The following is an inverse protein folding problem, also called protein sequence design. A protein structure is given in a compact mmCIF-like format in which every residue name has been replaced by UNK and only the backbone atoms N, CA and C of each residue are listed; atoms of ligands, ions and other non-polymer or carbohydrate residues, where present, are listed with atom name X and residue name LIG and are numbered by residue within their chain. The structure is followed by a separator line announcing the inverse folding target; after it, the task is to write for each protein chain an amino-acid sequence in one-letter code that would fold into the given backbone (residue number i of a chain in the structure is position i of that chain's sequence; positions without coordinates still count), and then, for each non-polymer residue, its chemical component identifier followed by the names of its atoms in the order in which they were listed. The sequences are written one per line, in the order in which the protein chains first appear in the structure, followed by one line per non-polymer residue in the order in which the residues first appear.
data_IF_687090349669
#
_entry.id   IF_687090349669
#
_cell.length_a   1.000
_cell.length_b   1.000
_cell.length_c   1.000
_cell.angle_alpha   90.00
_cell.angle_beta   90.00
_cell.angle_gamma   90.00
#
_symmetry.space_group_name_H-M   'P 1'
#
loop_
_entity.id
_entity.type
_entity.pdbx_description
1 polymer ?
#
# COMPACT_ATOMS: atom_id res chain seq x y z
N UNK A 1 -13.91 32.46 4.91
CA UNK A 1 -12.62 31.14 4.68
C UNK A 1 -12.81 30.41 5.27
N UNK A 2 -13.86 29.19 5.15
CA UNK A 2 -14.24 27.86 4.79
C UNK A 2 -12.88 27.19 4.70
N UNK A 3 -12.14 27.00 5.54
CA UNK A 3 -10.90 25.79 5.45
C UNK A 3 -12.07 24.66 5.26
N UNK A 4 -11.75 23.86 4.46
CA UNK A 4 -12.29 21.88 4.22
C UNK A 4 -11.42 21.50 5.36
N UNK A 5 -11.58 21.39 6.59
CA UNK A 5 -10.99 20.72 7.63
C UNK A 5 -11.36 19.13 6.91
N UNK A 6 -10.90 18.72 5.66
CA UNK A 6 -10.38 17.75 5.55
C UNK A 6 -9.07 17.07 6.94
N UNK A 7 -9.86 16.29 8.00
CA UNK A 7 -9.06 16.08 9.29
C UNK A 7 -8.55 14.73 8.20
N UNK A 8 -6.92 15.05 7.62
CA UNK A 8 -5.93 14.43 7.27
C UNK A 8 -5.47 13.10 8.26
N UNK A 9 -5.68 12.16 8.27
CA UNK A 9 -5.04 10.69 8.51
C UNK A 9 -3.40 11.19 9.04
N UNK A 10 -3.46 10.72 10.75
CA UNK A 10 -1.83 10.73 11.29
C UNK A 10 -1.23 10.67 10.76
N UNK A 11 0.28 10.47 10.05
CA UNK A 11 1.01 9.81 9.02
C UNK A 11 2.52 9.80 9.49
N UNK A 12 3.11 9.13 9.91
CA UNK A 12 4.79 9.17 10.11
C UNK A 12 5.17 9.89 9.07
N UNK A 13 6.63 10.08 10.78
CA UNK A 13 7.63 11.47 9.88
C UNK A 13 8.25 10.41 8.63
N UNK A 14 8.43 11.65 7.36
CA UNK A 14 8.84 10.89 6.23
C UNK A 14 10.49 11.19 6.42
N UNK A 15 10.52 10.33 5.40
CA UNK A 15 12.33 10.16 5.31
C UNK A 15 12.59 10.62 4.36
N UNK A 16 13.13 11.77 4.35
CA UNK A 16 14.09 12.14 2.45
C UNK A 16 14.67 10.97 1.81
N UNK A 17 13.68 10.26 0.87
CA UNK A 17 14.31 9.00 -0.18
C UNK A 17 15.68 9.61 -0.56
N UNK A 18 16.90 8.94 -0.88
CA UNK A 18 17.39 8.95 -1.96
C UNK A 18 17.15 8.87 -3.65
N UNK A 19 17.43 9.46 -4.54
CA UNK A 19 16.74 8.40 -5.91
C UNK A 19 17.51 6.87 -6.09
N UNK A 20 16.37 6.56 -6.89
CA UNK A 20 16.31 4.99 -7.17
C UNK A 20 17.50 4.95 -8.01
N UNK A 21 18.40 3.82 -7.69
CA UNK A 21 19.57 3.62 -8.73
C UNK A 21 19.58 2.16 -9.39
N UNK A 22 19.87 1.89 -10.79
CA UNK A 22 19.48 0.34 -11.21
C UNK A 22 20.73 -0.29 -10.62
N UNK A 23 20.65 -0.79 -9.90
CA UNK A 23 21.47 -2.47 -8.85
C UNK A 23 21.35 -2.46 -8.11
N UNK A 24 19.95 -1.46 -7.09
CA UNK A 24 19.83 -1.21 -6.13
C UNK A 24 18.69 -1.16 -5.58
N UNK A 25 17.47 -0.77 -6.57
CA UNK A 25 16.41 -0.88 -6.38
C UNK A 25 15.57 -2.01 -7.56
N UNK A 26 14.76 -2.96 -7.56
CA UNK A 26 13.80 -3.49 -8.27
C UNK A 26 13.87 -2.72 -9.08
N UNK A 27 14.44 -4.17 -10.69
CA UNK A 27 13.90 -3.99 -11.43
C UNK A 27 11.99 -4.68 -12.40
N UNK A 28 11.57 -3.80 -12.97
CA UNK A 28 9.58 -3.86 -12.89
C UNK A 28 9.47 -3.86 -14.53
N UNK A 29 8.95 -4.76 -14.70
CA UNK A 29 8.67 -4.73 -16.37
C UNK A 29 7.57 -3.77 -16.66
N UNK A 30 6.63 -2.96 -16.31
CA UNK A 30 5.13 -2.46 -15.99
C UNK A 30 4.83 -1.82 -15.00
N UNK A 31 4.47 -0.72 -15.28
CA UNK A 31 4.21 0.13 -13.63
C UNK A 31 3.05 -0.57 -12.91
N UNK A 32 2.98 0.14 -11.62
CA UNK A 32 1.98 -0.55 -10.72
C UNK A 32 0.79 -0.03 -11.51
N UNK A 33 -0.55 -0.83 -11.31
CA UNK A 33 -2.05 -0.68 -11.02
C UNK A 33 -2.28 1.10 -10.32
N UNK A 34 -3.17 1.39 -10.35
CA UNK A 34 -3.35 2.73 -10.08
C UNK A 34 -3.78 2.32 -7.87
N UNK A 35 -3.51 2.95 -7.12
CA UNK A 35 -3.92 3.13 -5.67
C UNK A 35 -5.74 2.86 -5.70
N UNK A 36 -5.61 1.77 -4.75
CA UNK A 36 -6.77 1.67 -4.40
C UNK A 36 -7.00 1.83 -3.28
N UNK A 37 -8.26 2.16 -3.27
CA UNK A 37 -9.41 2.86 -1.99
C UNK A 37 -9.71 1.63 -1.34
N UNK A 38 -9.41 2.09 -0.13
CA UNK A 38 -9.88 0.90 1.36
C UNK A 38 -10.59 2.28 2.22
N UNK A 39 -11.31 1.03 2.97
CA UNK A 39 -12.23 1.41 4.21
C UNK A 39 -10.91 1.42 5.21
N UNK A 40 -10.65 2.47 5.89
CA UNK A 40 -9.34 2.72 6.92
C UNK A 40 -10.30 2.70 8.14
N UNK A 41 -9.93 1.41 9.40
CA UNK A 41 -10.54 1.17 10.43
C UNK A 41 -10.14 2.60 11.45
N UNK A 42 -10.75 2.85 12.29
CA UNK A 42 -11.02 3.52 13.31
C UNK A 42 -9.95 3.77 14.35
N UNK A 43 -9.13 4.59 14.38
CA UNK A 43 -7.34 4.93 14.97
C UNK A 43 -7.46 3.70 16.40
N UNK A 44 -6.80 2.79 16.19
CA UNK A 44 -7.00 2.15 17.74
C UNK A 44 -6.40 2.71 18.68
N UNK A 45 -5.13 3.60 18.68
CA UNK A 45 -4.91 4.70 19.84
C UNK A 45 -4.22 5.53 19.31
N UNK A 46 -3.92 6.64 20.49
CA UNK A 46 -3.62 7.90 19.87
C UNK A 46 -2.16 8.20 19.39
N UNK A 47 -1.44 7.07 19.88
CA UNK A 47 -0.32 7.02 19.16
C UNK A 47 0.41 6.51 17.61
N UNK A 48 -0.58 5.93 17.55
CA UNK A 48 -0.87 4.88 16.04
C UNK A 48 -0.70 5.89 14.60
N UNK A 49 -0.31 6.00 13.88
CA UNK A 49 0.08 6.60 12.69
C UNK A 49 -0.58 5.89 11.61
N UNK A 50 -1.00 6.40 10.27
CA UNK A 50 -1.77 5.38 9.33
C UNK A 50 -0.58 5.52 8.06
N UNK A 51 -0.09 4.01 7.95
CA UNK A 51 0.09 3.89 6.73
C UNK A 51 -0.11 3.42 5.28
N UNK A 52 -0.41 3.90 4.30
CA UNK A 52 -1.54 4.02 3.27
C UNK A 52 -1.32 2.67 2.75
N UNK A 53 -2.19 1.82 1.88
CA UNK A 53 -1.67 0.76 1.57
C UNK A 53 -0.99 0.70 0.38
N UNK A 54 0.06 -0.33 -0.39
CA UNK A 54 0.85 -0.01 -1.24
C UNK A 54 1.35 -1.51 -2.29
N UNK A 55 1.16 -1.11 -3.10
CA UNK A 55 1.79 -1.94 -4.41
C UNK A 55 3.38 -2.23 -4.34
N UNK A 56 3.52 -3.69 -4.21
CA UNK A 56 4.53 -4.36 -4.12
C UNK A 56 4.48 -5.50 -5.04
N UNK A 57 6.12 -5.74 -5.39
CA UNK A 57 6.46 -6.18 -6.72
C UNK A 57 6.80 -7.73 -6.07
N UNK A 58 6.42 -8.66 -6.69
CA UNK A 58 6.39 -10.10 -6.22
C UNK A 58 7.51 -11.34 -6.73
N UNK A 59 8.22 -10.31 -7.94
CA UNK A 59 8.39 -11.14 -9.11
C UNK A 59 8.17 -11.71 -10.22
N UNK A 60 6.89 -11.51 -10.15
CA UNK A 60 6.13 -11.66 -11.32
C UNK A 60 4.94 -10.65 -11.47
N UNK A 61 4.25 -10.40 -10.57
CA UNK A 61 3.20 -9.53 -10.56
C UNK A 61 3.59 -8.67 -9.46
N UNK A 62 1.94 -7.27 -9.34
CA UNK A 62 1.93 -6.04 -8.58
C UNK A 62 1.13 -7.15 -7.54
N UNK A 63 0.98 -7.06 -6.10
CA UNK A 63 0.21 -7.32 -5.14
C UNK A 63 0.01 -6.13 -4.30
N UNK A 64 -1.19 -5.82 -3.83
CA UNK A 64 -1.40 -4.72 -3.51
C UNK A 64 -1.34 -5.27 -1.44
N UNK A 65 -0.75 -4.40 -1.30
CA UNK A 65 -0.35 -4.67 0.69
C UNK A 65 -1.58 -3.73 1.32
N UNK A 66 -2.67 -3.91 2.06
CA UNK A 66 -3.64 -2.97 2.67
C UNK A 66 -2.90 -2.05 3.43
N UNK A 67 -3.23 -0.69 3.93
CA UNK A 67 -3.14 0.22 4.77
C UNK A 67 -2.94 -0.37 5.75
N UNK A 68 -2.64 0.21 7.28
CA UNK A 68 -2.67 0.33 8.33
C UNK A 68 -2.06 1.13 9.25
N UNK A 69 -2.91 0.92 10.46
CA UNK A 69 -2.25 1.68 11.66
C UNK A 69 -0.98 0.90 12.53
N UNK A 70 -0.03 1.59 12.82
CA UNK A 70 1.13 1.39 13.47
C UNK A 70 1.81 2.22 14.50
N UNK A 71 2.14 1.76 15.42
CA UNK A 71 2.78 2.70 16.31
C UNK A 71 4.37 2.81 15.97
N UNK A 72 4.86 3.80 15.64
CA UNK A 72 5.80 4.18 15.06
C UNK A 72 7.09 3.72 16.16
N UNK A 73 8.06 3.81 15.58
CA UNK A 73 9.32 3.21 16.78
C UNK A 73 10.01 4.74 16.78
N UNK A 74 10.04 4.73 18.04
CA UNK A 74 11.11 5.83 18.58
C UNK A 74 11.92 6.63 17.69
N UNK A 75 11.93 7.95 17.00
CA UNK A 75 12.63 8.57 16.44
C UNK A 75 12.62 8.02 14.78
N UNK A 76 11.56 6.82 14.74
CA UNK A 76 11.45 6.46 13.05
C UNK A 76 11.27 7.53 12.11
N UNK A 77 11.81 7.43 10.70
CA UNK A 77 11.09 7.77 9.71
C UNK A 77 10.84 6.73 8.69
N UNK A 78 9.61 6.98 8.05
CA UNK A 78 9.37 6.30 6.63
C UNK A 78 9.50 6.29 5.35
N UNK A 79 10.23 5.70 4.15
CA UNK A 79 10.60 5.90 2.94
C UNK A 79 9.42 5.34 2.45
N UNK A 80 8.01 6.39 1.69
CA UNK A 80 6.96 5.71 0.95
C UNK A 80 7.94 4.60 -0.05
N UNK A 81 6.64 3.32 -0.76
CA UNK A 81 7.16 3.20 -1.96
C UNK A 81 7.07 3.89 -3.32
N UNK A 82 8.05 3.78 -4.14
CA UNK A 82 8.16 4.58 -5.15
C UNK A 82 8.66 3.52 -6.23
N UNK A 83 8.04 4.24 -7.45
CA UNK A 83 8.45 4.27 -8.79
C UNK A 83 9.04 5.31 -9.54
N UNK A 84 10.60 4.89 -10.05
CA UNK A 84 11.13 6.38 -10.98
C UNK A 84 11.88 5.43 -12.08
N UNK A 85 11.59 5.93 -13.24
CA UNK A 85 12.42 5.70 -14.26
C UNK A 85 13.60 5.85 -14.97
N UNK A 86 14.89 5.26 -15.12
CA UNK A 86 16.45 5.71 -15.74
C UNK A 86 15.60 6.53 -17.11
N UNK A 87 17.13 7.24 -17.24
CA UNK A 87 17.75 7.33 -18.60
C UNK A 87 16.82 6.50 -19.81
N UNK A 88 17.41 5.52 -19.49
CA UNK A 88 17.18 4.09 -20.85
C UNK A 88 15.81 3.46 -20.30
N UNK A 89 14.52 4.24 -20.21
CA UNK A 89 13.81 3.83 -19.81
C UNK A 89 13.28 2.53 -18.85
N UNK A 90 14.62 2.58 -18.40
CA UNK A 90 14.01 1.17 -17.01
C UNK A 90 13.00 1.43 -16.27
N UNK A 91 12.05 0.60 -15.73
CA UNK A 91 11.39 1.07 -14.24
C UNK A 91 11.77 0.40 -12.87
N UNK A 92 12.28 1.35 -12.38
CA UNK A 92 12.28 0.65 -10.85
C UNK A 92 11.66 0.90 -10.19
N UNK A 93 11.91 -0.12 -8.88
CA UNK A 93 10.77 0.34 -7.90
C UNK A 93 11.80 -0.14 -6.12
N UNK A 94 10.93 0.23 -5.56
CA UNK A 94 11.01 0.73 -4.10
C UNK A 94 10.35 0.59 -3.70
N UNK A 95 10.33 -0.89 -2.77
CA UNK A 95 9.02 -0.77 -1.59
C UNK A 95 9.14 0.12 -0.20
N UNK A 96 7.95 0.16 0.46
CA UNK A 96 8.09 1.27 1.72
C UNK A 96 9.30 0.82 2.59
N UNK A 97 10.04 1.60 3.53
CA UNK A 97 10.69 0.83 4.40
C UNK A 97 10.59 2.29 5.58
N UNK A 98 11.49 1.17 6.67
CA UNK A 98 11.20 2.16 8.31
C UNK A 98 12.82 1.94 8.37
N UNK A 99 12.96 3.56 8.91
CA UNK A 99 14.74 3.94 8.92
C UNK A 99 14.81 4.30 10.40
N UNK A 100 15.60 3.82 11.10
CA UNK A 100 15.96 4.83 12.65
C UNK A 100 16.67 6.26 12.34
N UNK A 101 16.43 7.24 13.46
CA UNK A 101 17.52 8.12 13.44
C UNK A 101 18.85 8.49 12.74
N UNK A 102 19.35 7.12 12.44
CA UNK A 102 20.99 7.23 11.76
C UNK A 102 20.59 6.72 9.90
N UNK A 103 19.28 6.57 9.87
CA UNK A 103 19.10 6.32 8.60
C UNK A 103 19.40 4.73 7.99
N UNK A 104 19.54 4.02 9.11
CA UNK A 104 19.65 2.56 9.43
C UNK A 104 17.95 2.20 8.64
N UNK A 105 17.90 1.13 8.20
CA UNK A 105 16.89 0.02 7.62
C UNK A 105 15.93 -0.37 8.95
N UNK A 106 15.02 -0.17 9.27
CA UNK A 106 14.52 -1.44 10.93
C UNK A 106 13.59 -2.03 10.08
N UNK A 107 13.03 -2.86 11.11
CA UNK A 107 11.96 -4.08 10.89
C UNK A 107 10.68 -3.16 10.64
N UNK A 108 9.70 -3.53 10.29
CA UNK A 108 7.81 -3.09 10.34
C UNK A 108 7.84 -2.69 11.43
N UNK A 109 6.74 -2.42 12.52
CA UNK A 109 6.08 -2.40 13.45
C UNK A 109 4.99 -3.38 13.24
N UNK A 110 4.66 -4.07 13.85
CA UNK A 110 3.45 -4.73 13.52
C UNK A 110 2.10 -4.42 13.56
N UNK A 111 1.17 -4.23 12.37
CA UNK A 111 -0.10 -3.60 12.66
C UNK A 111 -0.96 -4.12 13.96
N UNK A 112 -1.41 -2.68 13.60
CA UNK A 112 -2.29 -2.88 14.99
C UNK A 112 -3.93 -2.73 14.74
N UNK A 113 -4.24 -2.35 13.22
CA UNK A 113 -5.39 -2.56 12.50
C UNK A 113 -5.00 -2.48 11.01
N UNK A 114 -5.95 -3.49 10.33
CA UNK A 114 -5.24 -3.35 8.46
C UNK A 114 -6.62 -2.32 8.00
N UNK A 115 -6.37 -1.84 6.98
CA UNK A 115 -7.35 -1.82 6.11
C UNK A 115 -8.67 -2.80 4.84
N UNK A 116 -9.68 -2.42 5.34
CA UNK A 116 -10.10 -3.33 3.97
C UNK A 116 -10.86 -2.89 2.63
N UNK A 117 -10.73 -3.93 1.68
CA UNK A 117 -10.84 -3.37 0.79
C UNK A 117 -12.56 -3.09 0.38
N UNK A 118 -12.69 -2.28 -0.19
CA UNK A 118 -13.78 -2.01 -0.62
C UNK A 118 -14.68 -2.95 -1.30
N UNK A 119 -16.28 -2.90 -0.55
CA UNK A 119 -17.61 -4.35 -1.01
C UNK A 119 -17.53 -4.44 -2.35
N UNK A 120 -17.44 -5.44 -3.32
CA UNK A 120 -17.70 -5.71 -4.42
C UNK A 120 -16.10 -5.15 -4.72
N UNK A 121 -15.08 -5.26 -4.44
CA UNK A 121 -13.71 -5.23 -5.26
C UNK A 121 -13.11 -6.67 -4.74
N UNK A 122 -12.17 -7.52 -6.61
CA UNK A 122 -11.64 -8.21 -5.85
C UNK A 122 -10.28 -8.02 -6.38
N UNK A 123 -9.64 -8.55 -5.11
CA UNK A 123 -7.92 -8.06 -6.27
C UNK A 123 -7.76 -9.55 -7.25
N UNK A 124 -7.27 -9.17 -8.41
CA UNK A 124 -6.73 -9.98 -9.44
C UNK A 124 -5.61 -10.63 -9.29
N UNK A 125 -5.37 -11.42 -9.29
CA UNK A 125 -3.79 -11.87 -10.02
C UNK A 125 -3.20 -10.96 -10.01
N UNK A 126 -3.41 -10.35 -10.93
CA UNK A 126 -2.33 -9.31 -11.39
C UNK A 126 -2.79 -7.69 -10.91
N UNK A 127 -2.97 -8.24 -9.74
CA UNK A 127 -3.07 -6.93 -8.51
C UNK A 127 -4.05 -5.74 -9.35
N UNK A 128 -5.21 -6.01 -10.75
CA UNK A 128 -6.10 -5.37 -11.04
C UNK A 128 -7.91 -5.48 -9.91
N UNK A 129 -8.50 -4.97 -9.82
CA UNK A 129 -9.80 -4.51 -8.98
C UNK A 129 -10.41 -4.87 -10.45
N UNK A 130 -11.43 -6.23 -10.13
CA UNK A 130 -12.51 -6.92 -10.63
C UNK A 130 -13.90 -6.29 -9.72
N UNK A 131 -14.28 -5.65 -10.06
CA UNK A 131 -15.70 -5.11 -9.72
C UNK A 131 -16.80 -6.72 -9.66
N UNK A 132 -16.40 -7.30 -8.58
CA UNK A 132 -17.93 -8.51 -8.65
C UNK A 132 -19.13 -7.94 -8.79
N UNK A 133 -19.37 -8.66 -9.78
CA UNK A 133 -20.87 -8.15 -10.02
C UNK A 133 -21.67 -8.52 -9.47
N UNK A 134 -22.41 -7.30 -8.82
CA UNK A 134 -23.32 -7.55 -7.49
C UNK A 134 -24.38 -8.70 -7.67
N UNK A 135 -24.32 -9.51 -8.20
CA UNK A 135 -25.44 -10.82 -8.61
C UNK A 135 -24.85 -12.04 -9.45
N UNK A 136 -23.65 -12.54 -8.72
CA UNK A 136 -23.24 -14.00 -8.92
C UNK A 136 -23.77 -14.84 -7.77
N UNK A 137 -25.15 -14.84 -7.51
CA UNK A 137 -26.09 -15.79 -6.83
C UNK A 137 -25.40 -17.31 -7.17
N UNK A 138 -24.84 -17.99 -6.90
CA UNK A 138 -24.93 -19.54 -7.41
C UNK A 138 -26.04 -19.98 -7.84
N UNK A 139 -25.72 -19.74 -9.33
CA UNK A 139 -27.21 -20.62 -10.23
C UNK A 139 -27.28 -21.78 -9.11
N UNK A 140 -28.88 -21.93 -8.31
CA UNK A 140 -29.29 -22.89 -7.84
C UNK A 140 -29.62 -24.01 -8.72
N UNK A 141 -28.76 -24.94 -8.94
CA UNK A 141 -28.39 -26.56 -9.47
C UNK A 141 -29.96 -26.76 -9.22
N UNK A 142 -30.93 -26.73 -10.51
CA UNK A 142 -32.32 -27.35 -10.36
C UNK A 142 -31.97 -28.63 -9.96
N UNK A 143 -32.67 -29.24 -9.19
CA UNK A 143 -32.61 -30.36 -8.54
C UNK A 143 -33.94 -31.52 -9.74
N UNK A 144 -32.73 -31.97 -10.01
CA UNK A 144 -33.58 -32.85 -10.92
C UNK A 144 -34.65 -33.74 -10.07
N UNK A 145 -35.71 -34.06 -10.21
CA UNK A 145 -36.86 -35.12 -9.74
C UNK A 145 -36.13 -36.35 -10.56
#
# INVERSE_FOLDING_TARGET
VSGCGGSSLPEPEQATPAPLKQGEAIEVPFPPPPARVEFIPEKPNSGAVWIDGEWSWTGRRWAWTYGRWVIPPSSATFARWRTARTSDGILLFAPGTWHDERGAQIAEPLPLAVGVAREGEVILPHGQPEKTAPNQVPAKTPQAH
#
